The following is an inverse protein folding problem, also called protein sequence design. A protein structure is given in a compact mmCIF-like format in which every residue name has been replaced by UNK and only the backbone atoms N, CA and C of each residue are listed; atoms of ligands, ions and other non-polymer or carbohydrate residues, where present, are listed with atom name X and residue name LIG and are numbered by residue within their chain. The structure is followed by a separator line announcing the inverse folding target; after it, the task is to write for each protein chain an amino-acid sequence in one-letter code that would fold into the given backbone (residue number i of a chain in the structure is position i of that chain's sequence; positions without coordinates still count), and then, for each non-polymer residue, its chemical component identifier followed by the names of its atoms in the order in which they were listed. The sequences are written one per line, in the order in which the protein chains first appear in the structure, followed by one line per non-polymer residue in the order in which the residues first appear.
data_IF_880617419448
#
_entry.id   IF_880617419448
#
_cell.length_a   1.000
_cell.length_b   1.000
_cell.length_c   1.000
_cell.angle_alpha   90.00
_cell.angle_beta   90.00
_cell.angle_gamma   90.00
#
_symmetry.space_group_name_H-M   'P 1'
#
loop_
_entity.id
_entity.type
_entity.pdbx_description
1 polymer ?
#
# COMPACT_ATOMS: atom_id res chain seq x y z
N UNK A 1 10.27 -21.15 -11.50
CA UNK A 1 11.41 -20.80 -10.63
C UNK A 1 10.15 -20.43 -8.74
N UNK A 2 10.21 -20.65 -8.04
CA UNK A 2 9.25 -19.45 -7.43
C UNK A 2 10.12 -18.45 -6.91
N UNK A 3 9.61 -17.56 -7.32
CA UNK A 3 10.13 -15.74 -7.18
C UNK A 3 10.13 -15.80 -5.39
N UNK A 4 8.97 -16.29 -4.71
CA UNK A 4 8.95 -16.17 -3.39
C UNK A 4 10.31 -16.30 -2.19
N UNK A 5 11.28 -17.25 -2.92
CA UNK A 5 12.54 -17.62 -2.16
C UNK A 5 13.15 -16.40 -2.62
N UNK A 6 13.16 -15.09 -3.16
CA UNK A 6 13.84 -14.09 -3.12
C UNK A 6 13.92 -13.00 -2.31
N UNK A 7 12.95 -13.37 -1.77
CA UNK A 7 12.33 -12.41 -0.59
C UNK A 7 12.73 -12.47 0.70
N UNK A 8 13.61 -11.48 1.05
CA UNK A 8 14.13 -11.65 2.19
C UNK A 8 13.32 -11.86 3.82
N UNK A 9 13.25 -13.08 4.37
CA UNK A 9 12.14 -12.40 5.29
C UNK A 9 12.56 -12.02 6.36
N UNK A 10 12.96 -11.14 6.65
CA UNK A 10 14.39 -10.45 7.74
C UNK A 10 13.20 -8.58 7.06
N UNK A 11 13.77 -8.27 5.97
CA UNK A 11 12.88 -7.12 4.99
C UNK A 11 11.48 -7.27 5.07
N UNK A 12 11.13 -8.10 5.03
CA UNK A 12 9.57 -8.30 4.90
C UNK A 12 8.88 -8.43 6.28
N UNK A 13 9.68 -9.16 7.51
CA UNK A 13 9.38 -8.83 8.85
C UNK A 13 9.26 -7.23 9.37
N UNK A 14 10.13 -6.37 9.06
CA UNK A 14 10.74 -4.83 9.11
C UNK A 14 9.26 -4.48 8.88
N UNK A 15 9.27 -4.59 7.33
CA UNK A 15 8.16 -3.70 6.43
C UNK A 15 6.87 -4.01 7.15
N UNK A 16 6.44 -5.09 7.71
CA UNK A 16 5.27 -5.92 8.23
C UNK A 16 4.98 -5.06 9.00
N UNK A 17 6.00 -5.00 10.63
CA UNK A 17 6.03 -4.17 11.50
C UNK A 17 6.03 -3.08 11.56
N UNK A 18 5.72 -1.91 10.39
CA UNK A 18 5.35 -0.52 10.55
C UNK A 18 4.03 -0.62 9.84
N UNK A 19 3.52 0.93 9.53
CA UNK A 19 2.47 1.31 8.85
C UNK A 19 2.99 2.57 8.28
N UNK A 20 4.18 3.51 7.79
CA UNK A 20 4.24 4.28 7.49
C UNK A 20 4.89 3.82 5.99
N UNK A 21 5.10 4.56 5.01
CA UNK A 21 6.66 4.13 3.83
C UNK A 21 6.14 5.53 3.43
N UNK A 22 6.89 6.11 2.36
CA UNK A 22 7.52 6.66 1.50
C UNK A 22 7.08 5.67 0.19
N UNK A 23 5.87 5.90 -0.47
CA UNK A 23 5.50 5.30 -2.11
C UNK A 23 6.46 6.36 -3.25
N UNK A 24 7.32 5.58 -4.02
CA UNK A 24 7.75 6.17 -4.66
C UNK A 24 6.50 5.44 -6.48
N UNK A 25 5.82 5.95 -7.06
CA UNK A 25 5.72 6.07 -8.74
C UNK A 25 6.52 7.01 -10.15
N UNK A 26 6.03 6.36 -10.84
CA UNK A 26 6.78 7.01 -11.80
C UNK A 26 5.66 8.39 -12.41
N UNK A 27 6.69 9.16 -12.80
CA UNK A 27 5.68 10.51 -14.18
C UNK A 27 6.29 10.35 -14.91
N UNK A 28 5.73 10.93 -15.98
CA UNK A 28 6.11 11.14 -17.29
C UNK A 28 7.43 10.93 -17.79
N UNK A 29 7.75 11.74 -17.44
CA UNK A 29 9.26 11.92 -17.82
C UNK A 29 10.28 11.35 -17.10
N UNK A 30 9.51 10.22 -16.22
CA UNK A 30 10.51 9.04 -15.38
C UNK A 30 11.33 9.39 -14.13
N UNK A 31 11.25 10.65 -13.94
CA UNK A 31 11.21 10.93 -12.68
C UNK A 31 10.25 10.07 -11.36
N UNK A 32 10.56 9.96 -10.35
CA UNK A 32 10.21 9.39 -9.26
C UNK A 32 9.08 10.37 -8.26
N UNK A 33 7.71 10.37 -8.55
CA UNK A 33 6.87 11.15 -7.82
C UNK A 33 6.61 10.26 -6.33
N UNK A 34 7.18 10.89 -5.01
CA UNK A 34 7.23 10.34 -3.92
C UNK A 34 6.10 11.13 -3.18
N UNK A 35 5.33 9.97 -2.01
CA UNK A 35 4.11 10.66 -1.25
C UNK A 35 4.39 9.89 0.07
N UNK A 36 4.16 10.31 1.56
CA UNK A 36 3.68 9.43 2.23
C UNK A 36 2.71 8.88 2.38
N UNK A 37 2.45 7.48 2.37
CA UNK A 37 1.32 6.38 2.78
C UNK A 37 1.37 5.95 4.21
N UNK A 38 0.23 5.81 4.67
CA UNK A 38 0.09 4.56 5.46
C UNK A 38 -0.36 3.33 4.62
N UNK A 39 0.30 2.44 5.15
CA UNK A 39 0.23 0.90 4.65
C UNK A 39 -0.25 -0.34 5.38
N UNK A 40 -0.48 -1.21 4.97
CA UNK A 40 -0.78 -2.37 5.37
C UNK A 40 0.07 -3.66 4.59
N UNK A 41 1.04 -4.44 5.29
CA UNK A 41 2.15 -5.55 4.27
C UNK A 41 1.42 -6.69 5.21
N UNK A 42 0.73 -7.72 3.86
CA UNK A 42 0.10 -8.81 4.53
C UNK A 42 1.34 -9.40 3.51
N UNK A 43 2.46 -10.41 4.43
CA UNK A 43 3.21 -11.38 3.71
C UNK A 43 2.45 -12.63 3.75
N UNK A 44 1.12 -12.70 4.25
CA UNK A 44 0.51 -14.62 4.01
C UNK A 44 -0.27 -14.25 3.05
N UNK A 45 -0.66 -13.41 2.40
CA UNK A 45 -1.46 -13.14 0.71
C UNK A 45 -1.18 -14.41 0.15
N UNK A 46 -2.32 -14.32 -0.83
CA UNK A 46 -2.55 -15.96 -1.29
C UNK A 46 -1.78 -16.19 -2.87
N UNK A 47 -1.53 -14.45 -3.26
CA UNK A 47 -0.74 -14.04 -4.56
C UNK A 47 0.58 -14.08 -4.27
N UNK A 48 1.22 -13.54 -2.81
CA UNK A 48 2.40 -13.64 -2.55
C UNK A 48 2.20 -12.17 -1.34
N UNK A 49 3.28 -11.91 -0.92
CA UNK A 49 3.21 -10.10 0.12
C UNK A 49 2.88 -9.11 -0.86
N UNK A 50 1.76 -8.60 -0.06
CA UNK A 50 1.21 -7.77 -0.38
C UNK A 50 0.61 -6.69 -0.07
N UNK A 51 1.28 -5.44 -0.53
CA UNK A 51 1.13 -3.96 0.47
C UNK A 51 -0.29 -3.23 0.06
N UNK A 52 -1.31 -2.78 0.89
CA UNK A 52 -2.25 -1.95 0.49
C UNK A 52 -2.37 -0.66 0.99
N UNK A 53 -3.12 0.24 0.57
CA UNK A 53 -2.39 1.59 1.04
C UNK A 53 -4.32 2.56 0.37
N UNK A 54 -4.67 2.80 1.21
CA UNK A 54 -6.19 3.45 0.60
C UNK A 54 -5.71 5.23 -0.09
N UNK A 55 -6.01 5.51 -1.23
CA UNK A 55 -5.63 6.34 -2.11
C UNK A 55 -6.71 7.21 -2.29
N UNK A 56 -6.76 8.59 -3.05
CA UNK A 56 -7.56 9.59 -3.44
C UNK A 56 -7.48 9.31 -4.94
N UNK A 57 -8.82 9.22 -5.37
CA UNK A 57 -8.68 9.23 -6.69
C UNK A 57 -8.08 10.69 -7.23
N UNK A 58 -7.80 11.19 -8.42
CA UNK A 58 -7.30 12.54 -8.75
C UNK A 58 -5.97 12.92 -8.25
N UNK A 59 -5.26 12.31 -7.53
CA UNK A 59 -3.96 12.15 -6.88
C UNK A 59 -3.13 11.79 -7.73
N UNK A 60 -2.31 12.55 -7.85
CA UNK A 60 -0.63 12.21 -8.98
C UNK A 60 -0.59 10.73 -8.78
N UNK A 61 -0.39 10.36 -7.70
CA UNK A 61 0.28 9.18 -7.58
C UNK A 61 -0.70 7.92 -8.24
N UNK A 62 -1.69 8.43 -8.12
CA UNK A 62 -3.54 7.46 -8.87
C UNK A 62 -2.80 7.44 -10.56
N UNK A 63 -3.20 8.49 -10.94
CA UNK A 63 -2.93 9.02 -12.43
C UNK A 63 -1.50 8.54 -12.89
N UNK A 64 -0.17 8.57 -12.03
CA UNK A 64 1.26 7.53 -12.54
C UNK A 64 0.95 6.39 -12.54
N UNK A 65 0.23 5.48 -11.75
CA UNK A 65 0.19 4.10 -11.61
C UNK A 65 -0.74 3.56 -12.47
N UNK A 66 -1.46 4.28 -12.76
CA UNK A 66 -3.07 3.86 -13.63
C UNK A 66 -1.59 3.84 -14.96
N UNK A 67 -0.87 4.63 -15.28
CA UNK A 67 -0.05 4.56 -16.74
C UNK A 67 1.03 3.90 -16.97
N UNK A 68 1.93 3.59 -15.78
CA UNK A 68 2.54 3.05 -15.16
C UNK A 68 2.77 2.20 -14.00
N UNK A 69 2.11 0.81 -13.73
CA UNK A 69 1.95 0.30 -12.67
C UNK A 69 3.64 -0.25 -11.72
N UNK A 70 4.70 0.58 -12.31
CA UNK A 70 5.50 0.30 -11.34
C UNK A 70 5.61 1.24 -9.90
N UNK A 71 6.36 0.35 -9.07
CA UNK A 71 6.09 1.17 -7.66
C UNK A 71 7.02 0.98 -6.81
N UNK A 72 7.60 1.51 -5.58
CA UNK A 72 8.26 0.81 -4.76
C UNK A 72 7.49 1.46 -3.24
N UNK A 73 8.26 0.96 -2.69
CA UNK A 73 7.48 1.57 -0.93
C UNK A 73 9.01 1.48 0.00
N UNK A 74 9.43 2.46 0.20
CA UNK A 74 10.30 2.75 1.30
C UNK A 74 10.20 2.54 2.65
N UNK A 75 9.96 1.69 3.56
CA UNK A 75 9.69 1.12 4.97
C UNK A 75 10.91 1.32 5.51
N UNK A 76 10.98 2.24 7.13
CA UNK A 76 12.18 2.26 7.53
C UNK A 76 11.82 1.80 9.16
N UNK A 77 12.98 1.45 9.86
CA UNK A 77 12.74 1.44 11.34
C UNK A 77 12.32 2.73 12.03
N UNK A 78 12.25 2.35 13.34
CA UNK A 78 11.62 3.71 13.96
C UNK A 78 13.10 4.84 13.98
N UNK A 79 14.20 4.18 14.29
CA UNK A 79 15.22 4.98 14.21
C UNK A 79 15.89 5.26 12.48
N UNK A 80 15.08 4.97 11.61
CA UNK A 80 15.36 4.75 10.16
C UNK A 80 17.03 4.33 9.74
N UNK A 81 17.73 3.62 10.72
CA UNK A 81 18.96 3.36 10.23
C UNK A 81 18.88 1.56 9.65
N UNK A 82 17.59 1.04 9.86
CA UNK A 82 17.01 -0.18 9.06
C UNK A 82 16.28 -0.01 8.27
N UNK A 83 15.76 -0.49 6.85
CA UNK A 83 14.94 -0.14 5.83
C UNK A 83 14.33 -1.13 4.76
N UNK A 84 13.61 -1.48 4.43
CA UNK A 84 13.23 -1.98 3.26
C UNK A 84 12.84 -1.35 1.57
N UNK A 85 12.68 -2.02 0.88
CA UNK A 85 12.40 -1.14 -0.05
C UNK A 85 11.64 -2.27 -1.08
N UNK A 86 10.14 -2.09 -0.95
CA UNK A 86 9.05 -3.01 -1.77
C UNK A 86 9.32 -3.10 -2.70
N UNK A 87 9.26 -3.60 -3.98
CA UNK A 87 9.12 -3.07 -5.21
C UNK A 87 8.34 -4.16 -5.96
N UNK A 88 7.14 -3.70 -6.78
CA UNK A 88 6.75 -4.59 -7.64
C UNK A 88 5.48 -3.89 -8.74
N UNK A 89 4.88 -4.77 -8.66
CA UNK A 89 3.42 -3.52 -9.66
C UNK A 89 2.09 -3.28 -8.53
N UNK A 90 1.72 -2.30 -8.96
CA UNK A 90 0.57 -1.79 -8.18
C UNK A 90 -0.45 -1.87 -9.07
N UNK A 91 -1.72 -2.68 -8.48
CA UNK A 91 -3.11 -2.62 -9.08
C UNK A 91 -3.53 -1.25 -8.14
N UNK A 92 -5.18 -1.16 -9.07
CA UNK A 92 -6.51 0.14 -8.55
C UNK A 92 -7.27 -0.80 -8.16
N UNK A 93 -8.26 -0.87 -7.16
CA UNK A 93 -9.38 -1.14 -7.19
C UNK A 93 -10.40 -0.30 -7.75
N UNK A 94 -11.85 -0.55 -8.44
CA UNK A 94 -12.74 0.54 -9.00
C UNK A 94 -12.96 1.75 -7.55
N UNK A 95 -13.11 2.81 -7.77
CA UNK A 95 -13.15 4.33 -6.99
C UNK A 95 -14.43 3.73 -6.23
N UNK A 96 -14.23 3.71 -4.95
CA UNK A 96 -16.03 4.07 -3.93
C UNK A 96 -16.76 4.64 -4.04
N UNK A 97 -18.13 4.10 -4.48
CA UNK A 97 -19.00 4.57 -5.56
C UNK A 97 -20.35 4.44 -4.48
N UNK A 98 -20.36 3.60 -3.69
CA UNK A 98 -21.21 3.19 -2.27
C UNK A 98 -20.88 2.64 -1.44
N UNK A 99 -21.78 3.33 -0.32
CA UNK A 99 -21.42 3.09 1.29
C UNK A 99 -21.02 1.23 1.22
N UNK A 100 -21.89 0.85 0.80
CA UNK A 100 -21.80 -0.79 0.59
C UNK A 100 -20.99 -1.60 -0.81
N UNK A 101 -20.45 -1.09 -1.08
CA UNK A 101 -19.57 -1.36 -2.01
C UNK A 101 -18.13 -2.42 -1.46
N UNK A 102 -17.54 -3.06 -2.98
CA UNK A 102 -16.36 -4.48 -2.31
C UNK A 102 -15.48 -3.39 -2.25
N UNK A 103 -15.31 -2.25 -2.64
CA UNK A 103 -14.08 -0.97 -2.17
C UNK A 103 -14.31 -0.38 -1.02
N UNK A 104 -15.21 -0.44 -0.82
CA UNK A 104 -15.53 0.22 0.76
C UNK A 104 -14.95 -0.98 2.03
N UNK A 105 -16.03 -1.82 1.25
CA UNK A 105 -15.25 -3.11 2.21
C UNK A 105 -14.31 -3.34 2.54
N UNK A 106 -13.09 -3.30 1.90
CA UNK A 106 -11.77 -3.61 1.83
C UNK A 106 -10.78 -2.48 2.51
N UNK A 107 -11.46 -1.33 2.01
CA UNK A 107 -10.80 0.26 2.75
C UNK A 107 -11.19 -0.11 4.25
N UNK A 108 -12.47 -0.70 5.14
CA UNK A 108 -12.90 -1.08 5.90
C UNK A 108 -11.79 -1.83 7.10
N UNK A 109 -11.45 -2.91 6.05
CA UNK A 109 -10.57 -4.03 6.45
C UNK A 109 -9.30 -3.41 6.56
N UNK A 110 -8.95 -2.30 5.58
CA UNK A 110 -7.28 -1.80 5.51
C UNK A 110 -7.18 -0.68 6.68
N UNK A 111 -8.11 -0.16 7.31
CA UNK A 111 -8.25 0.65 7.99
C UNK A 111 -8.09 -0.28 9.73
N UNK A 112 -8.71 -1.31 9.76
CA UNK A 112 -8.78 -1.74 10.77
C UNK A 112 -7.45 -2.51 11.23
N UNK A 113 -7.07 -2.61 10.58
CA UNK A 113 -5.24 -3.82 10.08
C UNK A 113 -4.15 -2.53 10.32
N UNK A 114 -4.28 -1.12 9.64
CA UNK A 114 -3.77 0.05 9.96
C UNK A 114 -3.41 0.40 11.79
N UNK A 115 -4.83 0.85 11.60
CA UNK A 115 -4.95 1.50 13.07
C UNK A 115 -5.08 -0.23 14.38
N UNK A 116 -5.20 -1.25 14.50
CA UNK A 116 -5.42 -2.02 15.42
C UNK A 116 -6.72 -2.40 15.97
N UNK A 117 -7.84 -1.53 15.41
CA UNK A 117 -8.99 -1.22 16.13
C UNK A 117 -9.95 -0.58 14.73
N UNK A 118 -11.31 -0.64 15.57
CA UNK A 118 -12.07 -0.09 14.67
C UNK A 118 -12.50 1.23 14.85
N UNK A 119 -12.96 1.81 13.54
CA UNK A 119 -13.51 3.20 13.47
C UNK A 119 -14.35 3.51 14.81
N UNK A 120 -14.79 4.32 15.57
CA UNK A 120 -15.93 5.02 16.19
C UNK A 120 -17.23 4.82 15.31
N UNK A 121 -17.08 5.23 14.25
CA UNK A 121 -18.75 5.11 13.43
C UNK A 121 -17.71 4.68 12.27
N UNK A 122 -18.16 3.78 11.78
CA UNK A 122 -18.58 3.29 10.45
C UNK A 122 -19.18 3.51 9.43
N UNK A 123 -20.42 4.12 9.97
CA UNK A 123 -21.25 4.72 8.74
C UNK A 123 -20.45 5.91 8.39
N UNK A 124 -20.40 6.83 9.25
CA UNK A 124 -19.50 7.56 8.89
C UNK A 124 -18.56 7.87 7.85
N UNK A 125 -17.40 6.25 8.24
CA UNK A 125 -16.49 6.22 7.48
C UNK A 125 -16.82 5.58 6.00
N UNK A 126 -18.06 5.02 6.07
CA UNK A 126 -18.29 4.45 4.54
C UNK A 126 -18.57 5.55 3.78
N UNK A 127 -19.26 6.91 4.08
CA UNK A 127 -20.00 7.85 3.56
C UNK A 127 -18.25 8.86 3.26
N UNK A 128 -17.70 8.98 4.28
CA UNK A 128 -16.35 9.43 4.00
C UNK A 128 -15.69 8.55 2.70
N UNK A 129 -15.64 7.72 2.53
CA UNK A 129 -14.88 7.03 1.54
C UNK A 129 -15.37 7.51 0.32
N UNK A 130 -16.77 7.26 -0.13
CA UNK A 130 -17.13 7.25 -1.18
C UNK A 130 -17.04 9.25 -1.73
N UNK A 131 -17.29 9.85 -0.44
CA UNK A 131 -17.37 11.51 -0.95
C UNK A 131 -15.76 12.13 -1.04
N UNK A 132 -14.95 11.65 -0.51
CA UNK A 132 -13.47 11.54 -1.33
C UNK A 132 -12.92 11.01 -2.36
N UNK A 133 -13.79 9.92 -2.72
CA UNK A 133 -13.70 9.40 -3.86
C UNK A 133 -12.39 8.17 -3.64
N UNK A 134 -11.91 7.49 -2.69
CA UNK A 134 -11.19 6.72 -2.15
C UNK A 134 -11.41 5.50 -2.59
N UNK A 135 -9.73 4.32 -3.01
CA UNK A 135 -9.68 3.34 -3.79
C UNK A 135 -8.66 2.54 -2.76
N UNK A 136 -8.57 1.09 -3.27
CA UNK A 136 -7.29 0.69 -2.80
C UNK A 136 -6.22 -0.03 -3.86
N UNK A 137 -5.29 0.87 -3.24
CA UNK A 137 -3.73 0.54 -4.28
C UNK A 137 -3.41 -0.75 -3.53
N UNK A 138 -2.96 -1.80 -4.30
CA UNK A 138 -2.33 -2.82 -3.88
C UNK A 138 -1.27 -3.17 -4.52
N UNK A 139 -0.18 -3.03 -4.05
CA UNK A 139 1.21 -3.55 -4.41
C UNK A 139 1.83 -4.80 -4.05
N UNK A 140 1.64 -5.59 -5.32
CA UNK A 140 2.34 -6.84 -5.39
C UNK A 140 3.41 -7.01 -5.23
N UNK A 141 4.34 -7.12 -4.23
CA UNK A 141 5.46 -7.49 -3.83
C UNK A 141 6.57 -8.65 -4.53
N UNK A 142 7.31 -7.97 -5.72
CA UNK A 142 7.94 -9.21 -6.43
C UNK A 142 9.78 -9.27 -6.38
N UNK A 143 9.95 -8.00 -5.46
CA UNK A 143 11.69 -7.86 -4.90
C UNK A 143 11.42 -7.19 -3.80
N UNK A 144 12.68 -7.32 -2.79
CA UNK A 144 13.17 -6.93 -1.71
C UNK A 144 14.41 -6.38 -1.80
N UNK A 145 14.65 -5.23 -1.40
CA UNK A 145 15.84 -4.95 -1.00
C UNK A 145 16.28 -4.03 0.37
N UNK A 146 17.20 -3.80 1.25
CA UNK A 146 17.88 -2.96 2.36
C UNK A 146 18.26 -3.65 3.15
N UNK A 147 18.49 -2.94 4.36
CA UNK A 147 19.51 -3.42 5.58
C UNK A 147 18.42 -3.76 6.54
N UNK A 148 18.39 -4.68 7.22
CA UNK A 148 18.07 -4.75 8.75
C UNK A 148 18.95 -5.61 9.49
N UNK A 149 19.31 -4.52 10.95
CA UNK A 149 19.93 -4.67 11.97
C UNK A 149 19.53 -5.37 13.08
#
# INVERSE_FOLDING_TARGET
MDRRHDLDPALLALAASRDLGALAALKRDGRPQLSMVNFALDVDAPAGPTARVSVVDGRAKVANLRRDPRASLLVTSPDGWSYAVLEGDASLSPVAAATDDATVDELVELYRTIRGKDHPDWDDYRRAMVADGRLVLSLAVTRVYGLAR
#
